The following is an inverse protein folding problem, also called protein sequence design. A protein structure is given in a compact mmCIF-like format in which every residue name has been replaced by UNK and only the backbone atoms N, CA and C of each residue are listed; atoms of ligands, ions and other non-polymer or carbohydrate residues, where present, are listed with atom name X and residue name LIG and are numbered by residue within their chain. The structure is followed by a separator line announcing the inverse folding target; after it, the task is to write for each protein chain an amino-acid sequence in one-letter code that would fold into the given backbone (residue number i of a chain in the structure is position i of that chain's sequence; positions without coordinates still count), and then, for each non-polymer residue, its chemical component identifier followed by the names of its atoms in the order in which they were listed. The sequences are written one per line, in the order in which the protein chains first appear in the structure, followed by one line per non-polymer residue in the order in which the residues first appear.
data_IF_366893435289
#
_entry.id   IF_366893435289
#
_cell.length_a   1.000
_cell.length_b   1.000
_cell.length_c   1.000
_cell.angle_alpha   90.00
_cell.angle_beta   90.00
_cell.angle_gamma   90.00
#
_symmetry.space_group_name_H-M   'P 1'
#
loop_
_entity.id
_entity.type
_entity.pdbx_description
1 polymer ?
#
# COMPACT_ATOMS: atom_id res chain seq x y z
N UNK A 1 -4.67 -9.09 -27.87
CA UNK A 1 -5.51 -7.25 -28.72
C UNK A 1 -6.26 -6.68 -27.73
N UNK A 2 -6.44 -6.91 -26.53
CA UNK A 2 -7.11 -5.92 -25.50
C UNK A 2 -5.79 -5.02 -25.02
N UNK A 3 -4.95 -5.72 -24.76
CA UNK A 3 -3.95 -5.39 -24.17
C UNK A 3 -3.42 -3.91 -24.57
N UNK A 4 -3.24 -3.57 -26.50
CA UNK A 4 -3.10 -2.89 -27.01
C UNK A 4 -3.77 -1.43 -26.78
N UNK A 5 -5.38 -1.94 -26.62
CA UNK A 5 -6.49 -0.59 -26.37
C UNK A 5 -6.29 -0.03 -25.33
N UNK A 6 -5.83 -0.63 -23.91
CA UNK A 6 -5.38 -0.26 -22.79
C UNK A 6 -4.05 0.40 -22.37
N UNK A 7 -3.36 0.48 -23.48
CA UNK A 7 -1.92 1.34 -23.64
C UNK A 7 -2.21 2.14 -23.69
N UNK A 8 -3.34 2.74 -25.02
CA UNK A 8 -3.71 4.28 -25.57
C UNK A 8 -4.01 5.03 -24.80
N UNK A 9 -4.63 4.53 -23.46
CA UNK A 9 -4.90 5.46 -22.54
C UNK A 9 -3.80 6.11 -21.37
N UNK A 10 -3.03 4.93 -21.06
CA UNK A 10 -1.88 5.08 -20.47
C UNK A 10 -1.02 6.24 -20.52
N UNK A 11 -1.00 6.44 -21.60
CA UNK A 11 0.21 7.11 -21.96
C UNK A 11 -0.43 8.72 -21.80
N UNK A 12 -1.51 9.33 -21.99
CA UNK A 12 -2.03 10.61 -21.46
C UNK A 12 -2.09 11.10 -20.32
N UNK A 13 -2.25 10.19 -18.83
CA UNK A 13 -2.09 9.82 -17.55
C UNK A 13 -1.24 10.54 -17.57
N UNK A 14 -0.06 9.96 -17.67
CA UNK A 14 1.37 9.31 -17.02
C UNK A 14 2.11 10.27 -17.60
N UNK A 15 2.05 11.57 -18.14
CA UNK A 15 2.80 13.05 -18.36
C UNK A 15 2.96 13.94 -17.33
N UNK A 16 2.12 13.61 -16.60
CA UNK A 16 1.61 15.01 -15.20
C UNK A 16 2.70 15.05 -14.34
N UNK A 17 3.07 15.84 -13.91
CA UNK A 17 4.58 16.56 -13.15
C UNK A 17 4.05 16.06 -11.56
N UNK A 18 2.70 15.88 -11.15
CA UNK A 18 2.59 15.26 -9.65
C UNK A 18 2.10 14.42 -9.17
N UNK A 19 3.68 14.10 -8.65
CA UNK A 19 3.87 12.67 -7.84
C UNK A 19 2.86 12.77 -7.23
N UNK A 20 2.34 11.54 -5.91
CA UNK A 20 1.82 11.45 -4.49
C UNK A 20 2.96 11.83 -3.45
N UNK A 21 4.19 11.84 -3.68
CA UNK A 21 5.59 12.37 -3.08
C UNK A 21 5.51 13.87 -3.16
N UNK A 22 5.02 14.49 -3.83
CA UNK A 22 4.91 16.22 -3.93
C UNK A 22 4.08 16.69 -3.53
N UNK A 23 4.54 17.80 -2.65
CA UNK A 23 3.39 18.98 -2.03
C UNK A 23 2.51 19.70 -3.50
N UNK A 24 1.37 19.87 -3.11
CA UNK A 24 0.66 20.51 -5.04
C UNK A 24 -0.55 21.34 -3.90
N UNK A 25 -0.80 22.28 -4.67
CA UNK A 25 -2.09 23.31 -4.50
C UNK A 25 -2.87 23.72 -6.03
N UNK A 26 -3.75 23.37 -5.47
CA UNK A 26 -4.69 23.82 -6.90
C UNK A 26 -5.90 24.42 -6.54
N UNK A 27 -5.65 25.39 -7.28
CA UNK A 27 -7.33 26.83 -7.35
C UNK A 27 -8.27 26.03 -7.90
N UNK A 28 -9.51 26.25 -7.36
CA UNK A 28 -10.55 25.58 -7.82
C UNK A 28 -11.60 26.07 -7.74
N UNK A 29 -12.65 26.15 -8.66
CA UNK A 29 -14.36 26.34 -8.13
C UNK A 29 -14.79 25.22 -7.73
N UNK A 30 -15.93 25.07 -6.32
CA UNK A 30 -16.43 24.41 -6.08
C UNK A 30 -17.86 24.15 -5.56
N UNK A 31 -18.55 22.83 -5.75
CA UNK A 31 -19.97 23.44 -5.43
C UNK A 31 -20.60 21.42 -5.15
N UNK A 32 -22.06 21.65 -4.54
CA UNK A 32 -22.54 20.85 -4.04
C UNK A 32 -23.38 19.74 -5.50
N UNK A 33 -23.23 18.50 -5.98
CA UNK A 33 -23.57 17.66 -6.93
C UNK A 33 -25.19 18.38 -6.70
N UNK A 34 -25.86 18.50 -6.14
CA UNK A 34 -27.37 18.84 -5.85
C UNK A 34 -27.70 20.43 -6.20
N UNK A 35 -26.46 21.13 -6.40
CA UNK A 35 -26.66 22.90 -7.03
C UNK A 35 -26.19 22.57 -8.78
N UNK A 36 -26.16 21.76 -9.23
CA UNK A 36 -25.51 21.64 -10.53
C UNK A 36 -24.40 22.99 -11.00
N UNK A 37 -23.64 23.15 -9.94
CA UNK A 37 -22.54 24.39 -10.23
C UNK A 37 -23.42 25.89 -10.17
N UNK A 38 -24.44 25.66 -10.38
CA UNK A 38 -25.28 27.61 -9.63
C UNK A 38 -24.62 28.11 -8.56
N UNK A 39 -23.89 27.21 -7.83
CA UNK A 39 -23.55 28.19 -6.55
C UNK A 39 -21.99 27.68 -6.50
N UNK A 40 -21.27 27.96 -7.11
CA UNK A 40 -19.75 27.92 -6.95
C UNK A 40 -19.29 28.93 -5.84
N UNK A 41 -18.14 28.07 -4.95
CA UNK A 41 -17.44 28.99 -4.19
C UNK A 41 -15.79 28.51 -4.21
N UNK A 42 -14.95 29.63 -4.55
CA UNK A 42 -13.92 29.85 -4.72
C UNK A 42 -13.05 28.97 -3.55
N UNK A 43 -12.34 28.30 -3.89
CA UNK A 43 -10.85 27.39 -2.90
C UNK A 43 -9.62 27.03 -3.67
N UNK A 44 -8.89 26.55 -2.26
CA UNK A 44 -7.83 25.39 -2.61
C UNK A 44 -7.89 24.23 -2.22
N UNK A 45 -7.47 23.16 -3.04
CA UNK A 45 -7.36 22.13 -2.99
C UNK A 45 -5.75 22.12 -2.49
N UNK A 46 -5.13 21.38 -1.36
CA UNK A 46 -3.61 21.38 -0.90
C UNK A 46 -3.58 20.35 -0.74
N UNK A 47 -2.67 19.62 -0.65
CA UNK A 47 -2.26 17.94 -0.67
C UNK A 47 -0.52 18.22 -0.49
N UNK A 48 -0.60 17.87 0.53
CA UNK A 48 0.95 17.60 1.47
C UNK A 48 1.29 16.00 1.17
N UNK A 49 2.35 15.43 0.70
CA UNK A 49 3.17 14.35 1.31
C UNK A 49 3.30 14.01 2.72
N UNK A 50 2.54 12.82 3.29
CA UNK A 50 2.47 12.62 4.44
C UNK A 50 1.82 13.32 5.48
N UNK A 51 0.99 14.43 4.79
CA UNK A 51 0.36 15.49 5.71
C UNK A 51 -1.30 15.58 5.40
N UNK A 52 -1.58 16.48 4.94
CA UNK A 52 -3.35 17.04 5.22
C UNK A 52 -3.57 17.04 3.35
N UNK A 53 -4.30 16.26 2.95
CA UNK A 53 -5.63 16.39 1.92
C UNK A 53 -6.73 17.22 2.73
N UNK A 54 -6.51 18.63 2.13
CA UNK A 54 -7.39 19.84 2.63
C UNK A 54 -7.95 20.42 1.59
N UNK A 55 -9.30 20.93 1.06
CA UNK A 55 -9.68 21.70 0.71
C UNK A 55 -9.82 23.23 1.56
N UNK A 56 -9.93 24.30 1.45
CA UNK A 56 -10.13 25.74 1.72
C UNK A 56 -10.93 26.68 1.31
N UNK A 57 -12.12 26.59 1.32
CA UNK A 57 -12.99 27.49 0.77
C UNK A 57 -12.90 28.95 1.44
N UNK A 58 -13.11 30.00 0.49
CA UNK A 58 -13.50 31.75 0.82
C UNK A 58 -14.76 31.68 0.83
N UNK A 59 -15.57 30.54 1.54
CA UNK A 59 -17.42 31.13 1.67
C UNK A 59 -17.80 29.73 2.47
N UNK A 60 -18.95 29.13 2.36
CA UNK A 60 -19.72 28.19 2.47
C UNK A 60 -20.87 27.62 1.28
N UNK A 61 -20.76 26.51 1.24
CA UNK A 61 -21.08 25.76 0.62
C UNK A 61 -22.86 25.75 0.35
N UNK A 62 -23.46 25.96 1.80
CA UNK A 62 -24.14 26.55 2.19
C UNK A 62 -24.97 27.60 1.89
N UNK A 63 -23.93 28.24 1.67
CA UNK A 63 -24.37 30.09 1.39
C UNK A 63 -24.53 30.62 3.16
N UNK A 64 -23.76 30.30 4.19
CA UNK A 64 -23.82 30.67 5.15
C UNK A 64 -22.74 32.17 5.51
N UNK A 65 -23.48 33.06 6.13
CA UNK A 65 -22.85 34.42 6.27
C UNK A 65 -22.47 34.79 7.40
N UNK A 66 -23.38 34.18 8.70
CA UNK A 66 -23.01 34.11 9.83
C UNK A 66 -22.53 32.68 10.47
N UNK A 67 -21.07 33.26 11.32
CA UNK A 67 -20.56 32.16 11.97
C UNK A 67 -21.30 31.49 12.76
N UNK A 68 -21.81 32.36 13.54
CA UNK A 68 -22.83 31.95 14.72
C UNK A 68 -23.85 30.76 13.86
N UNK A 69 -24.31 31.00 13.25
CA UNK A 69 -25.16 30.05 12.13
C UNK A 69 -24.50 28.98 11.70
N UNK A 70 -23.51 28.62 11.93
CA UNK A 70 -22.67 27.50 10.97
C UNK A 70 -22.88 25.61 11.87
N UNK A 71 -22.97 25.41 10.91
CA UNK A 71 -23.19 23.70 11.36
C UNK A 71 -21.30 23.32 11.30
N UNK A 72 -20.84 22.70 12.70
CA UNK A 72 -19.67 22.01 12.75
C UNK A 72 -20.09 20.81 12.73
N UNK A 73 -18.95 20.12 11.80
CA UNK A 73 -18.79 18.51 11.89
C UNK A 73 -19.88 18.21 10.58
N UNK A 74 -19.84 18.79 9.60
CA UNK A 74 -20.68 18.45 8.45
C UNK A 74 -19.78 17.37 7.58
N UNK A 75 -20.95 15.94 7.12
CA UNK A 75 -20.59 14.74 6.25
C UNK A 75 -21.34 14.81 4.76
N UNK A 76 -20.22 15.18 4.00
CA UNK A 76 -20.67 15.42 2.45
C UNK A 76 -19.93 14.05 1.63
N UNK A 77 -21.29 13.22 1.21
CA UNK A 77 -20.42 12.01 0.26
C UNK A 77 -19.68 12.35 -0.90
N UNK A 78 -19.83 13.50 -1.26
CA UNK A 78 -18.99 13.98 -2.15
C UNK A 78 -19.32 15.61 -2.63
N UNK A 79 -17.88 16.02 -3.24
CA UNK A 79 -17.56 17.77 -3.60
C UNK A 79 -17.32 17.86 -5.12
N UNK A 80 -17.81 18.72 -5.45
CA UNK A 80 -17.06 18.92 -7.07
C UNK A 80 -16.22 20.07 -7.05
N UNK A 81 -15.13 20.24 -8.00
CA UNK A 81 -14.55 21.25 -8.48
C UNK A 81 -14.06 21.13 -9.75
N UNK A 82 -13.71 22.04 -10.23
CA UNK A 82 -12.69 22.37 -11.50
C UNK A 82 -11.65 23.67 -11.34
N UNK A 83 -10.96 23.03 -11.34
CA UNK A 83 -9.16 23.53 -11.36
C UNK A 83 -9.18 24.42 -12.31
N UNK A 84 -8.09 25.70 -12.06
CA UNK A 84 -8.16 26.87 -12.77
C UNK A 84 -7.59 26.37 -14.76
N UNK A 85 -7.13 25.12 -14.45
CA UNK A 85 -6.18 23.79 -15.52
C UNK A 85 -7.37 23.75 -16.21
N UNK A 86 -8.35 23.39 -16.38
CA UNK A 86 -9.59 22.83 -16.73
C UNK A 86 -9.63 21.12 -16.10
N UNK A 87 -9.48 20.82 -15.17
CA UNK A 87 -9.22 19.60 -13.71
C UNK A 87 -10.56 19.54 -13.33
N UNK A 88 -11.47 18.42 -13.85
CA UNK A 88 -12.71 18.32 -12.78
C UNK A 88 -11.69 17.29 -11.71
N UNK A 89 -12.52 17.73 -10.81
CA UNK A 89 -11.68 17.30 -9.12
C UNK A 89 -13.37 16.58 -8.70
N UNK A 90 -13.23 15.92 -8.05
CA UNK A 90 -13.68 15.23 -6.91
C UNK A 90 -13.70 14.40 -5.59
N UNK A 91 -14.20 15.35 -4.70
CA UNK A 91 -13.55 14.82 -2.76
C UNK A 91 -14.42 14.43 -2.06
N UNK A 92 -14.77 12.77 -1.69
CA UNK A 92 -15.18 12.16 -1.44
C UNK A 92 -14.72 11.98 -0.17
N UNK A 93 -16.39 11.39 0.73
CA UNK A 93 -16.57 11.08 1.85
C UNK A 93 -15.86 11.87 3.02
N UNK A 94 -16.32 13.80 2.50
CA UNK A 94 -15.72 14.89 3.03
C UNK A 94 -16.29 15.10 4.82
N UNK A 95 -15.22 15.08 5.41
CA UNK A 95 -15.88 16.17 6.54
C UNK A 95 -15.39 17.47 6.77
N UNK A 96 -16.85 18.55 6.90
CA UNK A 96 -16.62 19.89 6.55
C UNK A 96 -16.59 20.15 8.13
N UNK A 97 -16.25 21.52 7.70
CA UNK A 97 -16.27 22.65 8.89
C UNK A 97 -15.93 24.24 8.45
N UNK A 98 -17.42 24.84 8.02
CA UNK A 98 -17.23 26.44 8.73
C UNK A 98 -16.57 26.58 9.99
N UNK A 99 -15.78 27.51 9.33
CA UNK A 99 -14.93 28.52 9.94
C UNK A 99 -14.59 29.97 9.98
N UNK A 100 -14.66 30.93 11.05
CA UNK A 100 -14.73 32.43 11.06
C UNK A 100 -13.07 32.87 10.62
N UNK A 101 -12.50 33.10 9.86
CA UNK A 101 -11.51 33.77 9.67
C UNK A 101 -11.75 35.22 9.60
N UNK A 102 -10.47 36.25 9.52
CA UNK A 102 -10.66 37.52 9.82
C UNK A 102 -12.48 38.51 9.22
N UNK A 103 -13.45 37.66 10.12
CA UNK A 103 -14.72 38.32 9.99
C UNK A 103 -15.41 38.04 8.93
N UNK A 104 -15.01 36.92 7.83
CA UNK A 104 -15.86 36.18 7.04
C UNK A 104 -15.57 34.62 7.07
N UNK A 105 -16.93 33.75 6.39
CA UNK A 105 -16.83 32.83 7.02
C UNK A 105 -16.26 31.43 5.88
N UNK A 106 -15.14 30.94 6.26
CA UNK A 106 -14.76 29.97 5.39
C UNK A 106 -15.06 28.41 5.73
N UNK A 107 -14.96 27.79 4.72
CA UNK A 107 -14.95 25.87 4.89
C UNK A 107 -13.48 25.27 4.67
N UNK A 108 -13.69 24.43 5.55
CA UNK A 108 -12.08 23.45 5.67
C UNK A 108 -12.73 22.33 5.35
N UNK A 109 -12.54 21.61 4.19
CA UNK A 109 -13.01 20.18 3.19
C UNK A 109 -12.03 19.57 3.56
N UNK A 110 -12.08 18.28 4.06
CA UNK A 110 -11.06 16.93 4.89
C UNK A 110 -11.57 15.85 3.75
N UNK A 111 -11.34 15.84 2.53
CA UNK A 111 -11.84 14.27 2.13
C UNK A 111 -11.23 13.03 1.93
N UNK A 112 -11.57 12.09 2.19
CA UNK A 112 -10.61 10.61 2.63
C UNK A 112 -9.70 10.60 1.13
N UNK A 113 -10.02 10.50 0.31
CA UNK A 113 -9.95 10.92 -1.30
C UNK A 113 -10.58 11.43 -2.26
N UNK A 114 -9.49 11.96 -3.17
CA UNK A 114 -10.07 12.86 -4.28
C UNK A 114 -9.91 12.04 -5.67
N UNK A 115 -11.12 12.23 -6.56
CA UNK A 115 -10.37 12.02 -7.85
C UNK A 115 -10.43 12.74 -8.74
N UNK A 116 -9.24 12.79 -9.68
CA UNK A 116 -9.06 13.86 -10.39
C UNK A 116 -9.15 13.41 -11.98
N UNK A 117 -9.43 13.98 -13.16
CA UNK A 117 -10.00 13.61 -14.81
C UNK A 117 -9.53 15.25 -15.30
N UNK A 118 -8.99 14.94 -16.56
CA UNK A 118 -8.03 15.47 -17.57
C UNK A 118 -9.32 16.04 -18.53
N UNK A 119 -10.73 14.78 -18.73
CA UNK A 119 -11.24 15.24 -20.00
C UNK A 119 -12.85 15.91 -19.67
N UNK A 120 -12.50 16.76 -18.54
CA UNK A 120 -14.32 16.98 -18.19
C UNK A 120 -14.90 16.05 -17.67
N UNK A 121 -15.10 14.79 -17.00
CA UNK A 121 -15.39 13.68 -15.95
C UNK A 121 -15.34 14.66 -14.75
N UNK A 122 -16.55 14.48 -14.04
CA UNK A 122 -16.69 14.87 -12.60
C UNK A 122 -17.36 12.83 -11.98
N UNK A 123 -16.63 12.64 -11.39
CA UNK A 123 -16.34 10.72 -10.78
C UNK A 123 -17.80 11.38 -9.80
N UNK A 124 -18.49 10.66 -9.98
CA UNK A 124 -19.78 9.91 -9.02
C UNK A 124 -19.67 8.96 -7.80
N UNK A 125 -20.28 8.91 -6.79
CA UNK A 125 -20.07 7.46 -5.98
C UNK A 125 -20.46 6.00 -6.20
N UNK A 126 -21.41 6.33 -7.42
CA UNK A 126 -21.73 4.89 -7.76
C UNK A 126 -21.26 4.75 -9.70
N UNK A 127 -20.16 5.51 -9.45
CA UNK A 127 -19.50 4.87 -11.20
C UNK A 127 -19.16 3.63 -10.89
N UNK A 128 -19.30 2.72 -11.98
CA UNK A 128 -18.69 1.77 -12.21
C UNK A 128 -16.99 1.36 -13.05
N UNK A 129 -16.29 0.94 -12.04
CA UNK A 129 -14.73 1.02 -11.76
C UNK A 129 -14.84 -0.17 -12.98
N UNK A 130 -13.56 -0.05 -14.18
CA UNK A 130 -13.71 -1.28 -14.67
C UNK A 130 -12.16 -1.72 -14.99
N UNK A 131 -11.13 -0.71 -14.06
CA UNK A 131 -10.00 -1.25 -13.53
C UNK A 131 -9.05 -0.10 -13.42
N UNK A 132 -8.00 -0.41 -12.36
CA UNK A 132 -7.08 0.28 -11.77
C UNK A 132 -5.72 -0.07 -12.22
N UNK A 133 -4.84 1.04 -11.88
CA UNK A 133 -3.66 0.27 -11.47
C UNK A 133 -2.72 1.37 -10.61
N UNK A 134 -1.62 1.22 -10.06
CA UNK A 134 -0.98 1.47 -9.30
C UNK A 134 0.50 1.54 -8.94
N UNK A 135 1.56 2.45 -8.49
CA UNK A 135 2.83 2.45 -8.70
C UNK A 135 3.04 2.40 -7.22
N UNK A 136 3.94 1.64 -6.49
CA UNK A 136 4.68 2.50 -5.08
C UNK A 136 5.33 2.35 -5.40
N UNK A 137 6.19 3.36 -4.39
CA UNK A 137 7.30 3.75 -3.97
C UNK A 137 8.16 2.38 -3.41
N UNK A 138 9.17 2.46 -3.64
CA UNK A 138 10.20 0.85 -3.31
C UNK A 138 9.85 -0.12 -4.67
N UNK A 139 8.55 -0.18 -5.48
CA UNK A 139 8.54 -1.30 -5.92
C UNK A 139 10.07 -1.74 -7.05
N UNK A 140 11.23 -0.76 -7.43
CA UNK A 140 12.14 -1.16 -7.83
C UNK A 140 12.89 -2.15 -6.85
N UNK A 141 12.86 -1.79 -5.41
CA UNK A 141 13.50 -3.08 -4.89
C UNK A 141 12.97 -4.53 -5.05
N UNK A 142 11.54 -4.75 -5.02
CA UNK A 142 10.99 -6.16 -5.34
C UNK A 142 11.45 -6.40 -6.67
N UNK A 143 11.65 -5.58 -7.60
CA UNK A 143 12.11 -5.99 -8.96
C UNK A 143 13.21 -6.25 -9.65
N UNK A 144 14.40 -6.02 -8.19
CA UNK A 144 15.56 -5.92 -8.27
C UNK A 144 16.10 -6.77 -8.90
N UNK A 145 17.20 -6.60 -10.23
CA UNK A 145 17.78 -7.60 -10.77
C UNK A 145 16.68 -8.16 -12.19
N UNK A 146 15.45 -7.63 -12.30
CA UNK A 146 14.54 -8.00 -13.40
C UNK A 146 15.00 -7.18 -14.79
N UNK A 147 15.57 -7.59 -15.62
CA UNK A 147 16.26 -7.65 -16.73
C UNK A 147 17.21 -6.23 -16.44
N UNK A 148 18.45 -6.36 -17.39
CA UNK A 148 19.51 -4.90 -17.08
C UNK A 148 18.52 -3.84 -18.14
N UNK A 149 18.06 -2.85 -17.90
CA UNK A 149 17.02 -2.67 -18.54
C UNK A 149 18.09 -1.02 -19.48
N UNK A 150 18.76 -0.94 -18.67
CA UNK A 150 19.85 0.07 -19.39
C UNK A 150 21.29 0.04 -19.60
N UNK A 151 21.41 -0.19 -21.02
CA UNK A 151 22.81 -1.22 -21.27
C UNK A 151 23.68 0.53 -21.62
N UNK A 152 24.86 1.17 -21.10
CA UNK A 152 25.76 1.93 -21.28
C UNK A 152 26.24 1.78 -22.81
N UNK A 153 26.29 1.97 -23.82
CA UNK A 153 26.98 2.18 -24.71
C UNK A 153 27.96 3.43 -24.94
N UNK A 154 29.34 3.27 -25.26
CA UNK A 154 30.57 4.12 -25.33
C UNK A 154 30.45 4.07 -26.89
N UNK A 155 30.32 5.18 -27.35
CA UNK A 155 30.96 5.72 -28.66
C UNK A 155 32.07 6.81 -28.68
N UNK A 156 32.98 6.37 -29.76
CA UNK A 156 33.92 7.23 -29.85
C UNK A 156 33.53 8.92 -29.68
N UNK A 157 34.40 9.61 -29.10
CA UNK A 157 34.15 11.12 -28.86
C UNK A 157 34.16 11.62 -27.43
N UNK A 158 33.94 10.10 -26.56
CA UNK A 158 33.24 10.72 -25.70
C UNK A 158 31.89 10.83 -24.64
N UNK A 159 30.79 10.29 -26.01
CA UNK A 159 29.29 10.31 -25.76
C UNK A 159 28.74 8.95 -25.23
N UNK A 160 28.58 9.44 -24.17
CA UNK A 160 27.81 7.78 -23.34
C UNK A 160 26.40 7.78 -24.23
N UNK A 161 26.10 6.54 -24.89
CA UNK A 161 25.24 6.44 -25.63
C UNK A 161 23.92 4.99 -24.15
N UNK A 162 22.66 5.23 -24.49
CA UNK A 162 22.24 4.31 -23.77
C UNK A 162 21.29 3.32 -24.30
N UNK A 163 21.05 2.37 -24.66
CA UNK A 163 19.91 1.68 -24.88
C UNK A 163 19.34 0.48 -23.74
N UNK A 164 18.07 1.53 -24.41
CA UNK A 164 16.62 0.61 -23.25
C UNK A 164 15.88 0.19 -24.22
N UNK A 165 15.64 -1.29 -23.30
CA UNK A 165 14.64 -2.26 -23.79
C UNK A 165 13.51 -2.25 -22.89
N UNK A 166 12.31 -1.61 -23.04
CA UNK A 166 11.33 -1.46 -22.23
C UNK A 166 10.53 -3.10 -22.26
N UNK A 167 10.72 -4.01 -20.99
CA UNK A 167 10.02 -5.00 -20.49
C UNK A 167 9.01 -5.56 -20.63
N UNK A 168 8.49 -6.29 -21.34
CA UNK A 168 6.82 -6.91 -21.54
C UNK A 168 6.31 -7.08 -20.40
N UNK A 169 5.22 -6.68 -20.90
CA UNK A 169 4.20 -6.85 -19.64
C UNK A 169 4.23 -8.18 -18.83
N UNK A 170 4.09 -8.46 -17.61
CA UNK A 170 4.27 -9.87 -16.71
C UNK A 170 2.60 -10.19 -16.82
N UNK A 171 2.30 -11.07 -17.06
CA UNK A 171 0.48 -11.34 -16.86
C UNK A 171 0.73 -12.43 -15.35
N UNK A 172 0.04 -12.53 -14.63
CA UNK A 172 0.30 -12.74 -13.13
C UNK A 172 -1.15 -13.83 -13.49
N UNK A 173 -2.38 -13.18 -13.39
CA UNK A 173 -3.28 -14.14 -13.38
C UNK A 173 -4.41 -13.47 -14.72
N UNK A 174 -4.91 -14.90 -15.33
CA UNK A 174 -5.71 -14.29 -16.36
C UNK A 174 -6.59 -15.63 -16.69
N UNK A 175 -8.06 -14.35 -15.63
CA UNK A 175 -9.14 -15.49 -15.61
C UNK A 175 -10.61 -14.89 -16.02
N UNK A 176 -11.82 -15.68 -15.58
CA UNK A 176 -13.35 -15.08 -15.61
C UNK A 176 -13.56 -14.07 -14.85
N UNK A 177 -12.29 -13.81 -14.15
CA UNK A 177 -12.77 -12.87 -12.84
C UNK A 177 -12.37 -11.37 -13.00
N UNK A 178 -10.74 -11.58 -13.28
CA UNK A 178 -9.65 -10.39 -13.74
C UNK A 178 -8.29 -10.64 -14.16
N UNK A 179 -8.17 -9.63 -14.70
CA UNK A 179 -7.03 -9.88 -15.37
C UNK A 179 -5.78 -9.27 -14.85
N UNK A 180 -4.84 -9.90 -14.28
CA UNK A 180 -3.79 -8.65 -13.41
C UNK A 180 -2.51 -9.20 -13.71
N UNK A 181 -1.40 -7.89 -13.76
CA UNK A 181 -0.26 -7.93 -14.89
C UNK A 181 0.71 -6.82 -14.14
N UNK A 182 1.68 -6.65 -14.36
CA UNK A 182 2.48 -5.59 -14.29
C UNK A 182 3.08 -5.07 -15.90
N UNK A 183 2.85 -3.98 -16.03
CA UNK A 183 3.21 -3.09 -16.96
C UNK A 183 4.57 -2.23 -16.89
N UNK A 184 5.42 -1.77 -17.22
CA UNK A 184 6.62 -0.99 -17.24
C UNK A 184 6.29 0.08 -18.15
N UNK A 185 6.46 1.01 -17.74
CA UNK A 185 6.56 2.63 -18.16
C UNK A 185 7.67 3.33 -17.91
N UNK A 186 8.22 4.22 -18.87
CA UNK A 186 9.31 4.94 -18.57
C UNK A 186 9.01 6.52 -19.14
N UNK A 187 9.91 7.49 -18.61
CA UNK A 187 9.82 8.69 -19.05
C UNK A 187 11.77 9.19 -18.88
N UNK A 188 12.17 9.61 -20.08
CA UNK A 188 12.82 10.54 -20.18
C UNK A 188 12.85 11.55 -20.77
N UNK A 189 13.96 12.71 -20.59
CA UNK A 189 13.92 13.85 -21.18
C UNK A 189 15.51 14.23 -21.62
N UNK A 190 15.36 14.15 -22.79
CA UNK A 190 16.68 14.39 -23.37
C UNK A 190 16.46 14.07 -24.82
N UNK A 191 15.31 14.60 -25.34
CA UNK A 191 15.08 14.39 -27.17
C UNK A 191 16.01 15.62 -27.57
N UNK A 192 16.98 16.58 -26.96
CA UNK A 192 17.99 16.96 -27.68
C UNK A 192 19.14 16.82 -28.19
N UNK A 193 19.16 16.60 -29.85
CA UNK A 193 20.38 16.20 -30.43
C UNK A 193 21.76 17.08 -29.69
N UNK A 194 21.53 17.90 -29.04
CA UNK A 194 22.50 18.46 -28.05
C UNK A 194 22.86 17.80 -26.72
N UNK A 195 24.53 17.47 -27.35
CA UNK A 195 24.76 16.71 -25.94
C UNK A 195 24.67 17.70 -24.35
N UNK A 196 23.77 16.69 -23.19
CA UNK A 196 23.53 17.81 -22.12
C UNK A 196 24.45 17.01 -21.01
N UNK A 197 24.66 17.38 -20.01
CA UNK A 197 25.56 16.80 -18.83
C UNK A 197 25.04 15.79 -18.38
N UNK A 198 23.30 15.77 -18.44
CA UNK A 198 22.91 15.30 -17.29
C UNK A 198 21.50 14.23 -18.16
N UNK A 199 22.18 12.82 -17.93
CA UNK A 199 20.71 11.71 -18.49
C UNK A 199 19.92 11.38 -17.76
N UNK A 200 18.55 12.08 -17.35
CA UNK A 200 17.78 11.87 -16.62
C UNK A 200 16.58 10.61 -17.03
N UNK A 201 16.68 9.45 -16.45
CA UNK A 201 15.67 8.24 -16.93
C UNK A 201 15.01 8.23 -15.78
N UNK A 202 13.42 7.69 -15.98
CA UNK A 202 12.80 7.13 -14.84
C UNK A 202 12.23 5.99 -15.32
N UNK A 203 11.75 4.96 -14.67
CA UNK A 203 11.09 4.05 -14.99
C UNK A 203 10.30 3.39 -14.03
N UNK A 204 8.81 3.15 -14.38
CA UNK A 204 8.20 3.13 -13.22
C UNK A 204 7.25 2.02 -13.50
N UNK A 205 6.98 0.98 -12.77
CA UNK A 205 6.19 -0.38 -12.83
C UNK A 205 5.09 -0.38 -11.91
N UNK A 206 4.15 -0.74 -12.40
CA UNK A 206 2.05 -0.67 -12.47
C UNK A 206 2.17 -2.10 -12.70
N UNK A 207 1.37 -2.38 -11.19
CA UNK A 207 0.31 -2.99 -10.49
C UNK A 207 -1.39 -3.03 -11.23
N UNK A 208 -1.69 -3.36 -12.80
CA UNK A 208 -2.95 -3.39 -13.21
C UNK A 208 -3.90 -4.43 -12.69
N UNK A 209 -5.37 -4.18 -12.33
CA UNK A 209 -6.01 -5.09 -12.24
C UNK A 209 -7.06 -4.76 -13.09
N UNK A 210 -7.88 -5.75 -13.88
CA UNK A 210 -9.11 -5.47 -14.93
C UNK A 210 -9.81 -6.40 -14.65
N UNK A 211 -10.87 -5.66 -13.95
CA UNK A 211 -11.85 -6.68 -13.75
C UNK A 211 -12.74 -6.62 -14.84
N UNK A 212 -13.39 -8.15 -15.53
CA UNK A 212 -14.51 -8.72 -15.81
C UNK A 212 -15.71 -8.06 -15.60
N UNK A 213 -15.98 -8.06 -14.44
CA UNK A 213 -17.17 -7.22 -13.86
C UNK A 213 -16.94 -6.17 -13.18
N UNK A 214 -17.69 -5.68 -13.97
CA UNK A 214 -17.47 -3.39 -12.81
C UNK A 214 -17.93 -3.66 -11.58
N UNK A 215 -17.05 -2.96 -10.64
CA UNK A 215 -17.24 -2.55 -9.49
C UNK A 215 -17.20 -1.37 -9.04
N UNK A 216 -17.82 -1.49 -7.64
CA UNK A 216 -18.20 0.49 -7.41
C UNK A 216 -17.02 0.95 -6.69
N UNK A 217 -17.06 1.77 -6.20
CA UNK A 217 -15.68 3.00 -6.28
C UNK A 217 -15.35 2.53 -4.36
N UNK A 218 -16.31 2.34 -3.69
CA UNK A 218 -15.96 1.91 -2.34
C UNK A 218 -15.35 0.62 -2.30
N UNK A 219 -15.36 -0.76 -3.17
CA UNK A 219 -14.95 -1.52 -3.60
C UNK A 219 -13.50 -1.05 -3.83
N UNK A 220 -13.30 -1.25 -4.83
CA UNK A 220 -12.03 -0.24 -5.43
C UNK A 220 -11.34 0.41 -4.57
N UNK A 221 -11.66 1.13 -3.41
CA UNK A 221 -10.56 1.89 -2.66
C UNK A 221 -10.21 0.16 -1.30
N UNK A 222 -11.13 -0.56 -1.24
CA UNK A 222 -10.41 -2.12 -0.37
C UNK A 222 -9.42 -2.52 -1.27
N UNK A 223 -10.05 -2.66 -2.56
CA UNK A 223 -9.02 -3.56 -3.29
C UNK A 223 -7.84 -3.10 -3.40
N UNK A 224 -7.59 -1.83 -3.70
CA UNK A 224 -6.05 -0.91 -3.72
C UNK A 224 -5.60 -0.79 -2.35
N UNK A 225 -5.96 -1.23 -1.35
CA UNK A 225 -5.78 -1.35 0.19
C UNK A 225 -4.92 -2.93 0.36
N UNK A 226 -6.01 -3.42 -0.04
CA UNK A 226 -5.52 -4.65 -0.14
C UNK A 226 -4.57 -5.84 -0.75
N UNK A 227 -3.83 -5.27 -2.59
CA UNK A 227 -2.96 -5.22 -2.77
C UNK A 227 -2.11 -4.64 -2.66
N UNK A 228 -2.53 -3.12 -2.01
CA UNK A 228 -0.90 -2.83 -1.18
C UNK A 228 -0.49 -3.60 0.02
N UNK A 229 -0.99 -4.13 0.50
CA UNK A 229 -0.83 -4.88 1.54
C UNK A 229 0.45 -6.59 1.06
N UNK A 230 -0.21 -6.87 -0.16
CA UNK A 230 0.49 -7.90 -0.73
C UNK A 230 1.73 -7.19 -0.42
N UNK A 231 2.25 -6.07 -1.45
CA UNK A 231 3.59 -5.55 -1.35
C UNK A 231 4.32 -5.08 -0.58
N UNK A 232 3.59 -4.67 0.71
CA UNK A 232 3.79 -4.57 1.56
C UNK A 232 4.42 -5.42 2.27
N UNK A 233 3.70 -6.38 2.78
CA UNK A 233 4.17 -7.48 3.21
C UNK A 233 5.29 -8.55 2.98
N UNK A 234 5.24 -8.33 1.23
CA UNK A 234 6.57 -9.06 1.02
C UNK A 234 7.88 -8.35 1.12
N UNK A 235 7.78 -6.82 1.01
CA UNK A 235 8.99 -5.85 1.15
C UNK A 235 9.26 -5.74 2.61
N UNK A 236 8.53 -5.61 3.51
CA UNK A 236 8.76 -5.81 4.60
C UNK A 236 9.09 -4.24 5.53
N UNK A 237 8.60 -3.59 4.49
CA UNK A 237 9.26 -2.05 4.55
C UNK A 237 7.76 -1.43 3.66
N UNK A 238 7.73 -0.11 4.35
CA UNK A 238 6.21 0.79 4.62
C UNK A 238 6.22 1.36 3.08
N UNK A 239 5.73 0.61 2.25
CA UNK A 239 5.23 1.28 0.92
C UNK A 239 4.15 2.34 1.00
N UNK A 240 4.17 3.22 0.30
CA UNK A 240 3.10 4.34 -0.40
C UNK A 240 2.77 4.36 -1.90
N UNK A 241 1.78 4.72 -2.21
CA UNK A 241 1.23 4.75 -3.45
C UNK A 241 2.51 6.18 -3.96
N UNK A 242 2.74 5.93 -5.50
CA UNK A 242 3.52 7.02 -6.00
C UNK A 242 2.14 7.86 -7.12
N UNK A 243 1.86 6.89 -7.59
CA UNK A 243 0.54 6.89 -8.72
C UNK A 243 -0.74 5.93 -8.59
N UNK A 244 -1.85 6.32 -8.75
CA UNK A 244 -3.05 5.49 -8.79
C UNK A 244 -4.08 5.84 -9.63
N UNK A 245 -4.11 5.27 -11.01
CA UNK A 245 -4.96 5.58 -11.89
C UNK A 245 -6.28 4.53 -11.73
N UNK A 246 -7.54 5.16 -11.97
CA UNK A 246 -8.64 4.44 -11.99
C UNK A 246 -9.47 5.03 -13.38
N UNK A 247 -9.82 4.04 -14.09
CA UNK A 247 -11.19 3.85 -14.90
C UNK A 247 -12.24 3.34 -14.87
N UNK A 248 -13.11 4.07 -15.38
CA UNK A 248 -14.18 3.68 -15.31
C UNK A 248 -15.12 4.53 -16.59
N UNK A 249 -16.21 3.47 -16.67
CA UNK A 249 -17.45 3.46 -17.73
C UNK A 249 -17.67 5.12 -17.66
N UNK A 250 -17.20 5.60 -18.67
CA UNK A 250 -17.96 6.92 -18.67
C UNK A 250 -19.78 7.08 -19.54
N UNK A 251 -20.15 7.92 -19.90
CA UNK A 251 -21.76 8.32 -20.33
C UNK A 251 -21.21 7.91 -21.87
N UNK A 252 -22.16 7.14 -22.44
CA UNK A 252 -21.72 6.84 -23.99
C UNK A 252 -20.33 5.78 -24.29
N UNK A 253 -20.28 4.78 -23.81
CA UNK A 253 -19.09 4.09 -23.37
C UNK A 253 -17.95 4.31 -24.11
N UNK A 254 -17.65 5.61 -23.46
CA UNK A 254 -16.63 6.59 -23.58
C UNK A 254 -15.74 5.58 -22.07
N UNK A 255 -14.59 5.49 -21.75
CA UNK A 255 -13.92 5.14 -21.21
C UNK A 255 -13.07 6.96 -20.14
N UNK A 256 -13.42 6.56 -18.86
CA UNK A 256 -12.84 7.58 -18.13
C UNK A 256 -11.77 7.67 -17.47
N UNK A 257 -10.48 8.25 -17.35
CA UNK A 257 -9.58 8.04 -16.43
C UNK A 257 -9.30 8.99 -15.21
N UNK A 258 -9.29 8.48 -14.16
CA UNK A 258 -8.82 9.42 -13.11
C UNK A 258 -7.80 9.13 -12.75
N UNK A 259 -6.72 10.14 -11.94
CA UNK A 259 -5.77 9.92 -10.63
C UNK A 259 -6.64 10.14 -9.49
N UNK A 260 -6.17 8.88 -8.89
CA UNK A 260 -6.79 8.70 -7.24
C UNK A 260 -5.66 9.11 -6.11
N UNK A 261 -5.78 10.36 -5.70
CA UNK A 261 -5.11 10.72 -4.55
C UNK A 261 -5.95 10.22 -3.30
N UNK A 262 -5.45 9.88 -1.98
CA UNK A 262 -5.86 9.92 -1.46
C UNK A 262 -4.82 10.73 0.08
N UNK A 263 -4.95 10.31 1.38
CA UNK A 263 -4.45 10.22 2.57
C UNK A 263 -3.08 9.63 3.01
N UNK A 264 -2.03 8.99 2.62
CA UNK A 264 -0.89 8.42 2.98
C UNK A 264 -0.65 8.86 4.54
N UNK A 265 -0.32 8.22 5.24
CA UNK A 265 0.05 8.31 6.69
C UNK A 265 1.28 9.21 6.67
N UNK A 266 1.72 9.43 7.45
CA UNK A 266 2.63 10.67 7.49
C UNK A 266 4.29 9.84 7.47
N UNK A 267 4.57 8.54 7.57
CA UNK A 267 6.13 8.53 8.15
C UNK A 267 6.98 7.89 7.12
N UNK A 268 6.51 8.25 5.78
CA UNK A 268 6.26 8.03 4.81
C UNK A 268 7.42 8.20 3.22
N UNK A 269 8.28 9.25 3.30
CA UNK A 269 9.06 9.48 1.95
C UNK A 269 10.24 9.28 2.07
N UNK A 270 11.04 8.85 1.28
CA UNK A 270 12.24 8.39 1.00
C UNK A 270 13.21 7.19 1.41
N UNK A 271 12.71 6.18 2.47
CA UNK A 271 13.33 5.07 2.45
C UNK A 271 13.22 4.11 1.62
N UNK A 272 14.31 3.61 0.83
CA UNK A 272 14.15 2.47 0.21
C UNK A 272 14.37 1.62 0.56
N UNK A 273 13.38 0.41 0.60
CA UNK A 273 13.60 -1.08 0.65
C UNK A 273 14.61 -1.36 0.69
N UNK A 274 15.20 -1.88 1.37
CA UNK A 274 16.57 -2.76 1.68
C UNK A 274 16.07 -4.08 0.81
N UNK A 275 16.52 -4.87 -0.25
CA UNK A 275 16.27 -5.90 -0.88
C UNK A 275 16.67 -6.88 -0.22
N UNK A 276 17.54 -7.02 1.22
CA UNK A 276 18.42 -7.97 2.20
C UNK A 276 16.97 -8.06 3.14
N UNK A 277 16.40 -7.24 3.59
CA UNK A 277 15.25 -6.89 4.37
C UNK A 277 14.01 -7.49 4.06
N UNK A 278 13.34 -7.93 2.44
CA UNK A 278 12.36 -7.83 1.92
C UNK A 278 12.12 -9.86 2.06
N UNK A 279 10.91 -10.50 2.33
CA UNK A 279 10.81 -11.58 2.46
C UNK A 279 11.06 -12.39 0.88
N UNK A 280 10.48 -11.89 -0.36
CA UNK A 280 10.88 -12.42 -1.28
C UNK A 280 10.71 -11.22 -2.73
N UNK A 281 11.94 -11.22 -3.80
CA UNK A 281 12.02 -10.30 -4.39
C UNK A 281 11.24 -11.35 -5.96
N UNK A 282 10.19 -10.34 -7.04
CA UNK A 282 10.11 -10.67 -8.08
C UNK A 282 10.76 -11.72 -8.51
N UNK A 283 12.14 -11.77 -8.82
CA UNK A 283 12.70 -13.25 -9.33
C UNK A 283 13.23 -14.49 -8.57
N UNK A 284 12.65 -14.15 -7.20
CA UNK A 284 12.65 -15.57 -6.46
C UNK A 284 11.23 -16.01 -6.62
N UNK A 285 10.10 -15.62 -7.03
CA UNK A 285 8.52 -15.72 -6.72
C UNK A 285 8.03 -15.78 -8.38
N UNK A 286 8.77 -15.39 -9.35
CA UNK A 286 8.05 -15.30 -10.89
C UNK A 286 7.48 -16.86 -11.11
N UNK A 287 8.16 -17.77 -10.64
CA UNK A 287 7.65 -19.05 -11.08
C UNK A 287 6.47 -19.23 -10.41
N UNK A 288 6.13 -19.06 -8.74
CA UNK A 288 5.11 -19.41 -8.10
C UNK A 288 4.28 -18.15 -8.17
N UNK A 289 4.39 -16.89 -8.11
CA UNK A 289 3.81 -15.38 -8.32
C UNK A 289 2.26 -15.92 -8.82
N UNK A 290 1.72 -16.63 -9.35
CA UNK A 290 0.42 -16.46 -9.70
C UNK A 290 -0.34 -17.43 -8.79
N UNK A 291 -0.08 -18.23 -8.23
CA UNK A 291 0.00 -19.48 -7.10
C UNK A 291 0.04 -18.81 -5.82
N UNK A 292 1.25 -17.77 -5.47
CA UNK A 292 0.62 -17.32 -4.12
C UNK A 292 -0.34 -16.04 -4.57
N UNK A 293 -0.33 -15.20 -5.54
CA UNK A 293 -1.62 -14.22 -5.81
C UNK A 293 -2.61 -14.60 -5.87
N UNK A 294 -3.21 -15.87 -5.98
CA UNK A 294 -4.37 -16.51 -6.32
C UNK A 294 -4.71 -16.81 -4.79
N UNK A 295 -3.64 -17.50 -3.99
CA UNK A 295 -3.88 -18.08 -2.52
C UNK A 295 -3.95 -16.50 -1.61
N UNK A 296 -3.51 -15.19 -2.02
CA UNK A 296 -3.42 -14.15 -1.46
C UNK A 296 -5.16 -13.96 -1.76
N UNK A 297 -5.30 -13.41 -3.08
CA UNK A 297 -7.00 -13.29 -3.01
C UNK A 297 -7.99 -14.43 -2.75
N UNK A 298 -7.84 -15.12 -1.93
CA UNK A 298 -8.23 -16.69 -1.83
C UNK A 298 -8.84 -16.40 0.24
N UNK A 299 -7.75 -15.38 0.72
CA UNK A 299 -7.35 -15.52 1.77
C UNK A 299 -7.83 -14.35 2.05
N UNK A 300 -8.55 -13.30 1.20
CA UNK A 300 -8.31 -11.77 1.39
C UNK A 300 -9.70 -11.84 2.82
N UNK A 301 -10.31 -12.24 3.47
CA UNK A 301 -11.34 -12.22 4.75
C UNK A 301 -10.13 -12.05 6.07
N UNK A 302 -9.22 -12.88 5.62
CA UNK A 302 -7.77 -13.35 6.84
C UNK A 302 -7.14 -12.13 6.51
N UNK A 303 -7.00 -11.52 5.27
CA UNK A 303 -6.07 -10.34 5.04
C UNK A 303 -6.33 -9.34 5.46
N UNK A 304 -7.64 -9.00 4.98
CA UNK A 304 -8.54 -7.55 5.97
C UNK A 304 -8.63 -7.36 7.27
N UNK A 305 -8.31 -8.71 8.35
CA UNK A 305 -8.69 -8.88 9.45
C UNK A 305 -7.61 -9.10 10.27
N UNK A 306 -7.03 -10.78 10.06
CA UNK A 306 -6.46 -10.85 11.38
C UNK A 306 -4.60 -10.39 10.30
N UNK A 307 -4.16 -10.67 9.09
CA UNK A 307 -2.99 -9.90 8.52
C UNK A 307 -3.03 -8.82 9.32
N UNK A 308 -3.91 -7.59 9.35
CA UNK A 308 -3.77 -6.36 9.25
C UNK A 308 -3.15 -6.22 10.71
N UNK A 309 -3.34 -7.23 11.80
CA UNK A 309 -2.75 -7.08 12.98
C UNK A 309 -1.08 -7.35 13.02
N UNK A 310 -0.48 -8.40 12.15
CA UNK A 310 0.59 -8.31 11.84
C UNK A 310 1.32 -7.34 10.88
N UNK A 311 0.84 -6.73 10.19
CA UNK A 311 1.23 -5.95 9.17
C UNK A 311 1.00 -4.23 10.43
N UNK A 312 0.35 -4.29 11.42
CA UNK A 312 0.49 -3.57 12.04
C UNK A 312 2.02 -3.10 12.84
N UNK A 313 2.57 -4.58 13.45
CA UNK A 313 3.70 -5.36 14.06
C UNK A 313 5.21 -4.23 13.12
N UNK A 314 5.00 -4.59 11.79
CA UNK A 314 5.41 -3.64 10.84
C UNK A 314 5.80 -1.93 11.01
N UNK A 315 4.32 -1.54 10.54
CA UNK A 315 4.34 -0.41 9.98
C UNK A 315 3.72 0.69 11.35
N UNK A 316 3.53 0.28 12.65
CA UNK A 316 3.22 1.19 13.43
C UNK A 316 4.40 1.03 14.64
N UNK A 317 4.56 2.43 15.08
CA UNK A 317 5.92 2.76 16.25
C UNK A 317 4.83 2.54 17.40
N UNK A 318 5.49 0.91 18.31
CA UNK A 318 5.14 0.94 19.59
C UNK A 318 5.63 1.57 20.17
N UNK A 319 5.14 2.16 21.23
CA UNK A 319 5.73 2.90 22.59
C UNK A 319 6.76 1.88 23.40
N UNK A 320 6.77 0.55 23.35
CA UNK A 320 7.36 -0.15 23.72
C UNK A 320 7.69 -1.56 23.09
N UNK A 321 9.03 -2.61 23.51
CA UNK A 321 8.78 -3.31 22.81
C UNK A 321 8.24 -4.42 23.21
N UNK A 322 7.48 -4.52 24.55
CA UNK A 322 6.05 -5.31 25.36
C UNK A 322 5.29 -5.07 24.61
N UNK A 323 4.68 -3.95 23.96
CA UNK A 323 3.15 -3.90 23.13
C UNK A 323 3.91 -4.48 21.86
N UNK A 324 4.79 -4.76 21.31
CA UNK A 324 4.90 -5.11 19.91
C UNK A 324 4.85 -6.61 19.91
N UNK A 325 5.68 -7.24 21.14
CA UNK A 325 5.57 -8.48 21.42
C UNK A 325 4.10 -9.18 21.54
N UNK A 326 2.62 -8.41 22.66
CA UNK A 326 1.46 -8.37 22.31
C UNK A 326 0.90 -8.62 21.27
N UNK A 327 1.13 -7.91 20.21
CA UNK A 327 0.35 -7.47 19.07
C UNK A 327 1.37 -8.85 18.02
N UNK A 328 2.09 -9.01 18.03
CA UNK A 328 2.84 -10.37 17.40
C UNK A 328 2.11 -11.67 17.95
N UNK A 329 2.27 -11.94 19.22
CA UNK A 329 0.82 -12.82 19.76
C UNK A 329 -0.18 -12.89 19.58
N UNK A 330 -0.93 -11.81 19.13
CA UNK A 330 -2.71 -12.14 19.09
C UNK A 330 -2.12 -12.34 17.36
N UNK A 331 -1.57 -11.92 16.73
CA UNK A 331 -1.30 -12.15 15.09
C UNK A 331 -1.22 -13.77 14.73
N UNK A 332 -0.32 -14.22 15.62
CA UNK A 332 -0.51 -15.78 15.54
C UNK A 332 -1.51 -16.60 16.31
N UNK A 333 -2.13 -16.30 17.38
CA UNK A 333 -3.28 -16.87 17.77
C UNK A 333 -4.22 -16.82 16.72
N UNK A 334 -4.59 -15.12 16.29
CA UNK A 334 -5.87 -15.21 14.88
C UNK A 334 -5.70 -16.27 13.89
N UNK A 335 -4.05 -15.47 13.45
CA UNK A 335 -3.77 -17.33 12.28
C UNK A 335 -4.12 -18.66 12.75
N UNK A 336 -3.30 -18.80 13.86
CA UNK A 336 -3.50 -20.05 13.65
C UNK A 336 -5.11 -20.95 14.17
N UNK A 337 -6.13 -19.79 14.55
CA UNK A 337 -7.19 -20.01 15.08
C UNK A 337 -8.10 -20.36 13.41
N UNK A 338 -7.34 -19.38 12.43
CA UNK A 338 -8.20 -19.32 11.44
C UNK A 338 -7.84 -20.37 10.32
N UNK A 339 -6.55 -20.79 10.51
CA UNK A 339 -6.35 -22.10 9.19
C UNK A 339 -6.20 -23.38 9.64
N UNK A 340 -5.90 -23.23 11.35
CA UNK A 340 -5.13 -24.38 11.91
C UNK A 340 -6.43 -25.13 13.36
N UNK A 341 -7.03 -24.10 13.18
CA UNK A 341 -8.43 -24.49 14.57
C UNK A 341 -9.53 -25.05 14.35
N UNK A 342 -9.56 -26.29 14.60
CA UNK A 342 -10.63 -27.68 14.57
C UNK A 342 -11.65 -27.39 16.00
N UNK A 343 -11.76 -26.65 16.19
CA UNK A 343 -12.70 -26.10 17.23
C UNK A 343 -12.02 -26.25 18.80
N UNK A 344 -10.77 -26.71 18.60
CA UNK A 344 -10.45 -27.07 19.81
C UNK A 344 -9.76 -25.52 20.66
N UNK A 345 -10.01 -25.11 21.56
CA UNK A 345 -9.43 -24.64 22.95
C UNK A 345 -8.22 -24.75 22.92
N UNK A 346 -7.23 -24.38 21.92
CA UNK A 346 -5.61 -24.25 22.41
C UNK A 346 -5.23 -23.34 22.93
N UNK A 347 -4.16 -23.24 23.98
CA UNK A 347 -3.38 -21.98 24.34
C UNK A 347 -2.01 -21.39 23.53
N UNK A 348 -1.51 -20.59 23.84
CA UNK A 348 -0.65 -19.45 22.92
C UNK A 348 0.35 -20.25 23.02
N UNK A 349 1.30 -21.58 23.96
CA UNK A 349 2.21 -22.52 23.62
C UNK A 349 2.25 -23.30 21.99
N UNK A 350 1.01 -23.84 22.79
CA UNK A 350 0.31 -25.12 21.95
C UNK A 350 0.64 -25.03 19.86
N UNK A 351 -0.33 -23.59 20.22
CA UNK A 351 0.39 -23.23 18.79
C UNK A 351 0.88 -22.56 18.16
N UNK A 352 2.32 -22.01 18.77
CA UNK A 352 3.47 -21.61 18.69
C UNK A 352 3.97 -23.02 18.04
N UNK A 353 3.74 -24.12 18.88
CA UNK A 353 4.41 -25.31 18.77
C UNK A 353 3.76 -26.00 17.30
N UNK A 354 2.82 -25.87 17.08
CA UNK A 354 2.38 -26.60 16.28
C UNK A 354 3.00 -25.77 15.02
N UNK A 355 3.01 -24.72 14.75
CA UNK A 355 3.40 -23.60 13.41
C UNK A 355 5.68 -23.78 13.94
N UNK A 356 5.76 -24.09 14.45
CA UNK A 356 7.45 -24.46 14.82
C UNK A 356 7.20 -25.98 14.45
N UNK A 357 6.71 -26.77 14.57
CA UNK A 357 6.85 -27.91 13.70
C UNK A 357 6.57 -28.18 12.51
N UNK A 358 5.78 -27.18 11.69
CA UNK A 358 4.80 -27.09 10.48
C UNK A 358 6.53 -26.92 9.58
N UNK A 359 7.34 -26.05 10.75
CA UNK A 359 8.35 -25.18 9.77
C UNK A 359 9.83 -25.58 10.35
N UNK A 360 10.01 -26.72 10.60
CA UNK A 360 10.96 -27.61 11.28
C UNK A 360 12.02 -27.71 10.52
N UNK A 361 12.11 -27.85 9.13
CA UNK A 361 13.16 -28.15 8.82
C UNK A 361 14.07 -26.73 8.32
N UNK A 362 13.24 -25.76 8.67
CA UNK A 362 13.85 -24.20 7.64
C UNK A 362 14.38 -23.76 9.72
N UNK A 363 13.70 -24.21 10.72
CA UNK A 363 14.08 -23.51 11.87
C UNK A 363 15.09 -24.25 12.43
N UNK A 364 15.20 -25.48 12.39
CA UNK A 364 16.15 -26.14 12.86
C UNK A 364 17.86 -25.60 12.87
N UNK A 365 17.54 -24.68 11.97
CA UNK A 365 18.83 -23.82 12.14
C UNK A 365 19.43 -23.01 13.50
N UNK A 366 18.59 -22.77 14.00
CA UNK A 366 17.75 -22.03 14.85
C UNK A 366 18.14 -22.56 16.22
N UNK A 367 19.34 -22.45 17.50
CA UNK A 367 19.70 -22.86 18.62
C UNK A 367 18.35 -22.93 19.44
N UNK A 368 17.20 -23.09 19.60
CA UNK A 368 16.51 -22.82 20.40
C UNK A 368 15.39 -24.08 21.32
N UNK A 369 15.37 -23.96 21.99
CA UNK A 369 14.71 -24.94 22.53
C UNK A 369 13.18 -24.47 23.06
N UNK A 370 12.50 -25.22 21.56
CA UNK A 370 10.92 -25.13 21.45
C UNK A 370 10.29 -25.21 21.75
N UNK A 371 10.40 -26.16 23.03
CA UNK A 371 9.03 -26.14 24.54
C UNK A 371 9.32 -24.61 25.15
N UNK A 372 10.25 -24.64 25.47
CA UNK A 372 10.86 -23.82 26.63
C UNK A 372 10.48 -22.25 26.07
N UNK A 373 10.73 -22.27 24.89
CA UNK A 373 10.59 -21.01 24.14
C UNK A 373 9.02 -20.44 24.14
N UNK A 374 8.04 -21.55 23.92
CA UNK A 374 6.39 -21.80 23.69
C UNK A 374 6.08 -21.39 24.68
N UNK A 375 6.46 -22.36 25.94
CA UNK A 375 5.86 -21.85 27.13
C UNK A 375 6.20 -20.36 27.65
N UNK A 376 7.58 -19.78 27.64
CA UNK A 376 8.34 -18.28 27.70
C UNK A 376 7.48 -17.24 27.35
N UNK A 377 6.74 -17.26 26.08
CA UNK A 377 5.62 -16.66 24.96
C UNK A 377 4.48 -16.90 25.56
N UNK A 378 3.93 -17.98 26.11
CA UNK A 378 2.61 -17.57 26.46
C UNK A 378 2.56 -17.48 28.45
N UNK A 379 3.34 -17.53 29.06
CA UNK A 379 3.25 -17.23 30.42
C UNK A 379 3.76 -15.27 30.02
N UNK A 380 4.26 -15.13 29.36
CA UNK A 380 4.50 -13.35 29.48
C UNK A 380 3.33 -12.70 28.61
N UNK A 381 2.77 -13.65 27.58
CA UNK A 381 1.17 -13.00 27.17
C UNK A 381 0.45 -13.18 28.14
N UNK A 382 -0.29 -14.04 29.16
CA UNK A 382 -0.67 -13.81 30.02
C UNK A 382 -0.39 -13.46 31.39
N UNK A 383 0.70 -12.65 31.72
CA UNK A 383 1.51 -11.28 32.55
C UNK A 383 1.05 -10.12 31.98
N UNK A 384 1.14 -9.79 30.63
CA UNK A 384 0.67 -8.76 30.03
C UNK A 384 -1.02 -8.57 29.92
N UNK A 385 -1.63 -9.54 29.65
CA UNK A 385 -2.58 -9.35 29.17
C UNK A 385 -3.83 -9.35 30.44
N UNK A 386 -3.60 -10.20 31.82
CA UNK A 386 -4.44 -10.50 32.67
C UNK A 386 -3.85 -9.97 34.10
N UNK A 387 -2.97 -9.84 34.26
CA UNK A 387 -2.41 -10.05 35.69
C UNK A 387 -0.71 -8.71 35.80
N UNK A 388 -1.25 -7.25 36.45
CA UNK A 388 -0.23 -6.36 37.11
C UNK A 388 -0.22 -6.81 38.45
N UNK A 389 -1.21 -7.87 39.39
CA UNK A 389 -0.78 -8.16 40.63
C UNK A 389 0.24 -9.38 41.27
N UNK A 390 0.32 -10.01 40.18
CA UNK A 390 0.84 -11.42 40.39
C UNK A 390 2.04 -11.18 40.91
N UNK A 391 3.30 -11.81 42.13
CA UNK A 391 4.60 -11.52 42.18
C UNK A 391 5.66 -11.87 41.32
N UNK A 392 4.98 -12.88 40.25
CA UNK A 392 5.67 -12.74 38.68
C UNK A 392 6.16 -11.77 37.74
N UNK A 393 7.24 -11.76 38.04
CA UNK A 393 8.22 -10.39 37.22
C UNK A 393 7.98 -11.06 35.77
N UNK A 394 8.16 -10.19 35.10
CA UNK A 394 8.11 -10.36 33.85
C UNK A 394 9.37 -11.83 33.56
N UNK A 395 8.44 -12.49 32.64
CA UNK A 395 9.56 -13.63 31.85
C UNK A 395 10.26 -13.54 30.79
N UNK A 396 10.02 -12.48 30.41
CA UNK A 396 11.30 -12.00 29.09
C UNK A 396 12.03 -10.39 30.13
N UNK A 397 12.88 -10.57 29.71
CA UNK A 397 14.01 -8.80 29.74
C UNK A 397 13.63 -8.29 28.94
N UNK A 398 14.12 -7.17 29.45
CA UNK A 398 14.23 -6.01 28.07
C UNK A 398 15.10 -6.52 26.68
N UNK A 399 16.32 -7.03 27.35
CA UNK A 399 17.01 -7.10 25.86
C UNK A 399 16.53 -8.67 25.06
N UNK A 400 15.84 -9.54 25.70
CA UNK A 400 15.48 -10.47 25.14
C UNK A 400 14.10 -10.71 24.40
N UNK A 401 13.38 -9.02 24.38
CA UNK A 401 12.27 -8.62 23.60
C UNK A 401 12.55 -8.79 21.98
N UNK A 402 13.91 -8.43 21.57
CA UNK A 402 14.50 -8.07 20.54
C UNK A 402 14.19 -9.71 19.84
N UNK A 403 15.11 -10.40 20.31
CA UNK A 403 15.36 -11.96 20.03
C UNK A 403 13.92 -12.52 19.60
N UNK A 404 12.70 -12.30 20.59
CA UNK A 404 11.50 -13.03 20.86
C UNK A 404 10.76 -12.69 19.48
N UNK A 405 10.58 -11.14 20.03
CA UNK A 405 9.68 -10.36 18.81
C UNK A 405 10.31 -11.25 17.47
N UNK A 406 11.31 -11.03 17.13
CA UNK A 406 11.94 -11.27 15.37
C UNK A 406 11.69 -12.99 15.51
N UNK A 407 11.66 -14.18 16.22
CA UNK A 407 11.58 -14.72 16.04
C UNK A 407 10.07 -15.57 16.26
N UNK A 408 8.98 -14.41 17.05
CA UNK A 408 7.39 -14.98 16.46
C UNK A 408 7.23 -13.92 14.92
N UNK A 409 7.81 -12.98 14.47
CA UNK A 409 7.38 -12.43 13.42
C UNK A 409 8.21 -13.85 12.26
N UNK A 410 9.46 -14.35 12.43
CA UNK A 410 9.64 -15.43 11.62
C UNK A 410 8.67 -16.90 11.32
N UNK A 411 8.71 -17.05 12.73
CA UNK A 411 7.30 -18.16 13.13
C UNK A 411 6.09 -17.77 11.93
N UNK A 412 5.27 -16.40 12.22
CA UNK A 412 4.18 -16.06 11.39
C UNK A 412 4.77 -15.99 9.81
N UNK A 413 5.82 -15.68 9.44
CA UNK A 413 6.21 -15.39 7.67
C UNK A 413 6.32 -16.43 6.94
N UNK A 414 7.08 -17.39 7.67
CA UNK A 414 7.37 -18.81 7.04
C UNK A 414 6.11 -19.85 7.09
N UNK A 415 5.33 -19.03 8.30
CA UNK A 415 3.70 -20.29 8.43
C UNK A 415 2.88 -19.38 7.27
N UNK A 416 2.88 -18.46 7.19
CA UNK A 416 1.74 -17.90 6.27
C UNK A 416 2.51 -17.72 4.88
N UNK A 417 3.67 -17.62 4.46
CA UNK A 417 4.16 -17.41 3.38
C UNK A 417 4.08 -19.20 2.47
N UNK A 418 3.87 -20.20 3.62
CA UNK A 418 3.55 -21.44 3.32
C UNK A 418 2.07 -21.45 3.11
N UNK A 419 1.33 -20.77 3.67
CA UNK A 419 -0.04 -20.95 3.38
C UNK A 419 -0.48 -20.47 1.98
N UNK A 420 0.59 -19.31 1.41
CA UNK A 420 0.23 -18.71 0.27
C UNK A 420 0.94 -19.47 -0.88
N UNK A 421 1.68 -20.80 -0.35
CA UNK A 421 1.90 -21.97 -1.53
C UNK A 421 3.23 -21.79 -2.17
N UNK A 422 4.03 -20.89 -1.30
CA UNK A 422 5.62 -20.22 -1.36
C UNK A 422 6.68 -22.13 -1.18
N UNK A 423 6.87 -22.68 -2.00
CA UNK A 423 8.12 -23.58 -2.03
C UNK A 423 8.99 -23.70 -0.71
N UNK A 424 9.44 -24.38 -0.08
CA UNK A 424 10.10 -25.14 1.18
C UNK A 424 11.65 -24.25 0.60
N UNK A 425 12.08 -24.97 -0.57
CA UNK A 425 13.31 -24.14 -0.87
C UNK A 425 13.62 -22.85 -1.53
N UNK A 426 12.61 -22.19 -1.71
CA UNK A 426 12.22 -20.98 -1.55
C UNK A 426 12.34 -19.96 -0.20
N UNK A 427 11.58 -20.34 0.82
CA UNK A 427 11.46 -20.30 2.03
C UNK A 427 13.11 -20.23 2.78
N UNK A 428 13.58 -21.15 2.64
CA UNK A 428 15.17 -21.43 3.17
C UNK A 428 16.64 -20.73 2.21
N UNK A 429 16.13 -20.23 1.32
CA UNK A 429 16.80 -19.32 0.31
C UNK A 429 16.53 -17.88 0.60
N UNK A 430 15.37 -17.43 1.20
CA UNK A 430 14.76 -16.47 1.54
C UNK A 430 15.76 -15.85 3.43
N UNK A 431 15.38 -17.43 4.21
CA UNK A 431 15.81 -17.42 5.49
C UNK A 431 17.47 -16.79 5.13
N UNK A 432 18.40 -17.20 4.50
CA UNK A 432 19.91 -17.47 4.60
C UNK A 432 20.18 -15.95 3.81
N UNK A 433 19.31 -15.60 3.28
CA UNK A 433 19.93 -13.83 2.92
C UNK A 433 18.63 -13.11 3.52
N UNK A 434 18.19 -13.21 4.51
CA UNK A 434 17.30 -12.15 5.01
C UNK A 434 18.51 -11.37 6.42
N UNK A 435 18.97 -10.59 6.16
CA UNK A 435 19.81 -10.22 7.25
C UNK A 435 19.02 -10.16 8.99
N UNK A 436 17.98 -9.61 8.74
CA UNK A 436 17.32 -9.40 10.15
C UNK A 436 17.03 -10.90 10.69
N UNK A 437 16.83 -12.03 9.74
CA UNK A 437 17.10 -13.38 10.61
C UNK A 437 18.25 -14.09 10.71
N UNK A 438 19.59 -13.58 9.96
CA UNK A 438 20.81 -13.79 10.46
C UNK A 438 21.33 -13.71 11.54
N UNK A 439 21.05 -12.12 11.94
CA UNK A 439 21.22 -11.88 13.27
C UNK A 439 20.84 -12.65 14.28
N UNK A 440 19.93 -13.22 14.59
CA UNK A 440 19.25 -14.44 15.38
C UNK A 440 20.14 -15.75 15.39
N UNK A 441 20.39 -15.93 14.55
CA UNK A 441 21.28 -17.28 14.66
C UNK A 441 22.42 -16.87 14.79
N UNK A 442 23.05 -15.60 14.64
CA UNK A 442 24.07 -15.17 14.94
C UNK A 442 24.63 -14.78 16.98
N UNK A 443 23.25 -14.33 17.22
CA UNK A 443 23.52 -14.31 18.93
C UNK A 443 22.73 -15.27 19.46
N UNK A 444 22.17 -16.42 18.83
CA UNK A 444 21.48 -17.36 19.89
C UNK A 444 19.72 -16.79 20.51
N UNK A 445 19.20 -17.39 21.15
CA UNK A 445 17.48 -17.02 21.44
C UNK A 445 17.66 -17.84 23.20
#
# INVERSE_FOLDING_TARGET
MFALKGILIYLSLSNQKNEMHEKFTFKAKWWLPENDGKQEILGELQYEPNGNLIAILEGSLFGTTDIHKSDHNISLPVVHGISKEGHCISLFDVKAWEVGRTGWVTMELYPEFVLMSEHNYLAVPNMEIMNFNFCLNGFGAFFRGHENRLVPNHSEGGVISFDYKQPSAIEIIDDEECNIYFYFQYQYNGLSEVATDTFNFKERIYFNVHWNKQGRLDEFVQQLKFYGDFFRFFSQEILSFDHVNVFAKAIGDKKAGFRFIYKQPSQYVGVRPSTFHSLLTYNEVKLELSTIMRNWIKHKNYIAGGLSLYIQTKYVRFPTPAQLFLNLAFAIETFHKTFFGNNRKLYLSDRIDELIVENETILASYSLNKIEFAEKVNKQRNYLAHDHSAEDRSHITHEEYEAINTFLEIIFELSFLRLLGVSESLLQKMVKRNDNYQKIVANGI
#
